data_IF_962893918876
#
_entry.id   IF_962893918876
#
_cell.length_a   1.000
_cell.length_b   1.000
_cell.length_c   1.000
_cell.angle_alpha   90.00
_cell.angle_beta   90.00
_cell.angle_gamma   90.00
#
_symmetry.space_group_name_H-M   'P 1'
#
loop_
_entity.id
_entity.type
_entity.pdbx_description
1 polymer ?
#
# COMPACT_ATOMS: atom_id res chain seq x y z
N UNK A 1 -8.79 -6.10 6.89
CA UNK A 1 -7.22 -6.47 6.05
C UNK A 1 -6.75 -5.56 5.78
N UNK A 2 -5.81 -5.61 5.31
CA UNK A 2 -5.40 -3.85 3.98
C UNK A 2 -6.37 -3.13 3.16
N UNK A 3 -6.44 -4.23 2.64
CA UNK A 3 -7.14 -3.78 1.47
C UNK A 3 -8.86 -3.02 1.50
N UNK A 4 -9.16 -3.39 2.73
CA UNK A 4 -10.44 -2.89 3.89
C UNK A 4 -10.42 -1.64 4.06
N UNK A 5 -8.66 -1.32 4.09
CA UNK A 5 -8.40 0.26 4.74
C UNK A 5 -8.31 0.80 3.29
N UNK A 6 -7.84 0.47 2.39
CA UNK A 6 -7.64 0.99 0.69
C UNK A 6 -8.59 1.88 0.71
N UNK A 7 -9.58 0.28 0.48
CA UNK A 7 -11.53 0.96 0.47
C UNK A 7 -12.30 1.92 1.28
N UNK A 8 -11.50 1.99 2.49
CA UNK A 8 -12.16 3.14 3.23
C UNK A 8 -11.37 4.63 2.92
N UNK A 9 -10.27 4.97 2.60
CA UNK A 9 -9.32 5.84 1.50
C UNK A 9 -9.86 6.40 0.50
N UNK A 10 -10.96 5.90 -0.53
CA UNK A 10 -11.60 5.54 -1.59
C UNK A 10 -9.99 6.18 -2.43
N UNK A 11 -8.94 5.35 -2.03
CA UNK A 11 -8.02 5.31 -3.06
C UNK A 11 -7.68 3.74 -4.11
N UNK A 12 -8.84 2.85 -3.40
CA UNK A 12 -9.12 1.18 -4.41
C UNK A 12 -9.06 1.84 -5.81
N UNK A 13 -9.66 2.70 -6.33
CA UNK A 13 -9.36 3.12 -8.05
C UNK A 13 -8.35 4.00 -7.95
N UNK A 14 -7.06 4.69 -7.31
CA UNK A 14 -5.90 4.95 -7.63
C UNK A 14 -4.65 3.83 -7.39
N UNK A 15 -4.85 2.66 -6.86
CA UNK A 15 -4.46 2.06 -6.47
C UNK A 15 -4.20 0.61 -7.55
N UNK A 16 -2.42 0.61 -8.30
CA UNK A 16 -2.23 -0.46 -9.17
C UNK A 16 -2.17 -1.81 -8.41
N UNK A 17 -2.99 -3.19 -8.12
CA UNK A 17 -2.66 -3.86 -8.12
C UNK A 17 -1.45 -5.10 -8.62
N UNK A 18 -0.40 -4.89 -8.17
CA UNK A 18 0.93 -5.91 -8.72
C UNK A 18 0.65 -7.60 -7.78
N UNK A 19 0.73 -8.72 -9.23
CA UNK A 19 0.83 -9.61 -8.53
C UNK A 19 2.38 -9.77 -8.72
N UNK A 20 2.73 -10.06 -7.51
CA UNK A 20 4.55 -10.16 -7.41
C UNK A 20 4.95 -11.87 -7.55
N UNK A 21 3.81 -13.17 -7.57
CA UNK A 21 3.54 -14.50 -7.37
C UNK A 21 5.03 -14.91 -8.76
N UNK A 22 4.92 -14.13 -10.13
CA UNK A 22 5.43 -14.58 -11.30
C UNK A 22 7.17 -13.74 -11.66
N UNK A 23 7.05 -12.49 -10.16
CA UNK A 23 8.28 -11.87 -10.50
C UNK A 23 9.49 -11.98 -9.26
N UNK A 24 10.38 -13.04 -9.81
CA UNK A 24 11.03 -13.06 -8.18
C UNK A 24 12.05 -12.70 -7.52
N UNK A 25 11.99 -11.04 -8.28
CA UNK A 25 12.84 -10.10 -7.73
C UNK A 25 11.77 -9.18 -6.87
N UNK A 26 10.80 -9.07 -7.15
CA UNK A 26 9.58 -8.78 -5.95
C UNK A 26 8.82 -9.84 -4.96
N UNK A 27 8.87 -11.06 -5.14
CA UNK A 27 8.89 -12.56 -4.51
C UNK A 27 10.04 -12.61 -3.48
N UNK A 28 11.15 -12.29 -3.84
CA UNK A 28 12.28 -12.39 -2.91
C UNK A 28 12.42 -11.30 -1.79
N UNK A 29 11.77 -10.13 -2.34
CA UNK A 29 11.61 -9.21 -1.22
C UNK A 29 10.34 -8.64 -0.45
N UNK A 30 9.29 -8.64 -0.74
CA UNK A 30 7.96 -8.64 -0.55
C UNK A 30 7.29 -10.42 0.20
N UNK A 31 7.62 -11.55 -0.19
CA UNK A 31 6.64 -12.73 -1.03
C UNK A 31 6.83 -13.14 0.63
N UNK A 32 7.27 -12.13 2.34
CA UNK A 32 6.95 -12.94 3.43
C UNK A 32 6.25 -11.72 3.97
N UNK A 33 6.17 -10.30 3.45
CA UNK A 33 5.79 -9.25 4.15
C UNK A 33 4.36 -9.00 3.50
N UNK A 34 3.77 -9.69 2.22
CA UNK A 34 2.81 -8.98 1.44
C UNK A 34 1.33 -8.70 2.90
N UNK A 35 0.22 -8.08 2.77
CA UNK A 35 0.76 -7.05 1.34
C UNK A 35 1.22 -5.40 1.98
N UNK A 36 2.04 -4.98 0.96
CA UNK A 36 2.64 -3.88 1.28
C UNK A 36 2.55 -3.04 0.34
N UNK A 37 2.39 -1.60 0.78
CA UNK A 37 2.13 -0.18 -0.36
C UNK A 37 3.25 0.05 -0.30
N UNK A 38 3.50 0.75 -1.85
CA UNK A 38 4.78 1.18 -2.39
C UNK A 38 4.52 2.46 -3.15
N UNK A 39 4.87 3.61 -2.85
CA UNK A 39 5.13 5.06 -3.48
C UNK A 39 6.21 6.02 -3.85
N UNK A 40 6.47 5.19 -4.69
CA UNK A 40 7.90 6.00 -5.45
C UNK A 40 8.89 5.16 -4.53
N UNK A 41 10.11 5.98 -3.55
CA UNK A 41 10.72 5.18 -2.67
C UNK A 41 10.72 5.27 -1.43
N UNK A 42 8.94 4.83 -0.87
CA UNK A 42 8.02 5.03 0.45
C UNK A 42 7.48 3.82 0.08
N UNK A 43 7.40 3.09 1.39
CA UNK A 43 6.90 2.05 1.62
C UNK A 43 6.30 1.91 2.96
N UNK A 44 4.86 1.23 2.91
CA UNK A 44 4.31 0.94 4.04
C UNK A 44 4.29 -0.55 4.53
N UNK A 45 4.53 -1.20 5.19
CA UNK A 45 4.58 -2.89 5.25
C UNK A 45 3.48 -2.92 5.99
N UNK A 46 2.62 -4.05 6.03
CA UNK A 46 1.73 -4.58 7.44
C UNK A 46 2.20 -5.39 8.30
N UNK A 47 1.78 -4.89 9.43
CA UNK A 47 0.66 -4.31 9.82
C UNK A 47 0.50 -2.82 9.93
N UNK A 48 -0.62 -2.53 9.57
CA UNK A 48 -0.84 -0.99 9.69
C UNK A 48 -2.67 -0.40 10.00
N UNK A 49 -2.19 0.56 10.30
CA UNK A 49 -3.75 1.23 10.98
C UNK A 49 -4.40 2.49 10.18
N UNK A 50 -5.28 2.25 9.92
CA UNK A 50 -6.29 3.43 9.05
C UNK A 50 -5.17 4.92 9.24
N UNK A 51 -4.74 5.29 10.62
CA UNK A 51 -4.19 6.92 11.09
C UNK A 51 -2.59 6.30 10.21
N UNK A 52 -2.08 5.43 10.16
CA UNK A 52 -0.72 5.17 9.82
C UNK A 52 -0.61 5.58 8.51
N UNK A 53 -2.07 4.64 7.54
CA UNK A 53 -2.05 4.89 6.42
C UNK A 53 -2.16 6.31 5.76
N UNK A 54 -3.36 6.86 6.82
CA UNK A 54 -3.35 8.46 5.80
C UNK A 54 -2.09 9.38 6.25
N UNK A 55 -1.37 9.13 7.28
CA UNK A 55 -0.07 9.44 7.99
C UNK A 55 0.82 9.67 6.44
N UNK A 56 1.26 8.23 6.27
CA UNK A 56 1.85 7.54 5.58
C UNK A 56 1.24 8.42 3.52
N UNK A 57 -0.09 8.69 3.37
CA UNK A 57 -0.59 8.62 1.98
C UNK A 57 -0.17 10.73 2.00
N UNK A 58 -0.45 11.19 3.46
CA UNK A 58 -0.32 12.55 3.41
C UNK A 58 1.57 13.04 3.18
N UNK A 59 2.25 12.10 4.13
CA UNK A 59 3.77 12.48 3.97
C UNK A 59 3.99 12.11 2.37
N UNK A 60 3.50 11.26 2.10
CA UNK A 60 3.83 11.30 0.22
C UNK A 60 3.04 11.96 -0.66
N UNK A 61 2.77 12.91 -0.41
CA UNK A 61 1.30 14.08 -1.02
C UNK A 61 0.03 13.46 -1.60
N UNK A 62 -0.21 12.18 -1.53
CA UNK A 62 -1.40 11.35 -2.07
C UNK A 62 -1.91 12.68 -1.01
N UNK A 63 -3.08 13.64 -2.19
CA UNK A 63 -4.04 13.86 -1.60
C UNK A 63 -5.16 13.47 -1.53
N UNK A 64 -5.76 12.63 -0.94
CA UNK A 64 -6.97 12.04 -0.83
C UNK A 64 -8.59 12.66 -0.76
N UNK A 65 -9.21 13.07 -1.13
CA UNK A 65 -10.15 13.72 -1.19
C UNK A 65 -11.42 13.26 -0.34
N UNK A 66 -11.88 13.43 1.31
CA UNK A 66 -13.03 12.83 1.97
C UNK A 66 -14.49 12.89 0.78
#
# INVERSE_FOLDING_TARGET
>A
MAYDLMGQASLAEHTNIVDIALDDELFSHYGVTIPVLKYQNSELNWPFDLEQLKNWLENNGITYHS
#
